data_IF_114520208612
#
_entry.id   IF_114520208612
#
_cell.length_a   1.000
_cell.length_b   1.000
_cell.length_c   1.000
_cell.angle_alpha   90.00
_cell.angle_beta   90.00
_cell.angle_gamma   90.00
#
_symmetry.space_group_name_H-M   'P 1'
#
loop_
_entity.id
_entity.type
_entity.pdbx_description
1 polymer ?
#
# COMPACT_ATOMS: atom_id res chain seq x y z
N UNK A 1 3.62 -10.00 -11.42
CA UNK A 1 1.99 -10.88 -12.26
C UNK A 1 1.37 -9.72 -12.46
N UNK A 2 0.89 -9.63 -13.50
CA UNK A 2 0.22 -8.70 -14.28
C UNK A 2 -1.04 -8.63 -13.59
N UNK A 3 -1.70 -7.78 -12.50
CA UNK A 3 -2.95 -7.76 -11.82
C UNK A 3 -3.76 -7.07 -13.27
N UNK A 4 -4.30 -7.72 -14.43
CA UNK A 4 -5.18 -7.20 -15.01
C UNK A 4 -5.92 -6.28 -14.85
N UNK A 5 -6.41 -5.56 -13.64
CA UNK A 5 -7.45 -4.51 -13.25
C UNK A 5 -7.62 -3.30 -14.67
N UNK A 6 -9.27 -3.64 -14.61
CA UNK A 6 -9.79 -2.47 -15.74
C UNK A 6 -10.42 -1.24 -15.37
N UNK A 7 -10.36 -0.02 -15.97
CA UNK A 7 -11.71 0.71 -15.47
C UNK A 7 -12.79 0.62 -15.43
N UNK A 8 -13.18 -0.27 -16.89
CA UNK A 8 -14.40 -0.51 -16.84
C UNK A 8 -14.45 -1.71 -17.79
N UNK A 9 -14.72 -2.87 -16.73
CA UNK A 9 -14.74 -4.24 -16.95
C UNK A 9 -15.98 -4.93 -17.77
N UNK A 10 -16.75 -3.61 -17.65
CA UNK A 10 -18.18 -4.05 -18.44
C UNK A 10 -18.00 -4.15 -19.95
N UNK A 11 -17.10 -2.91 -20.50
CA UNK A 11 -16.67 -3.35 -21.99
C UNK A 11 -16.21 -4.66 -22.60
N UNK A 12 -15.52 -5.15 -21.83
CA UNK A 12 -15.03 -6.69 -22.30
C UNK A 12 -16.08 -7.35 -22.77
N UNK A 13 -17.84 -7.24 -22.16
CA UNK A 13 -18.72 -7.87 -23.17
C UNK A 13 -18.87 -7.55 -24.94
N UNK A 14 -18.42 -6.44 -25.38
CA UNK A 14 -17.63 -6.54 -26.31
C UNK A 14 -16.88 -7.10 -27.39
N UNK A 15 -16.20 -8.38 -26.42
CA UNK A 15 -15.72 -9.19 -26.86
C UNK A 15 -16.32 -10.63 -27.85
N UNK A 16 -17.62 -10.35 -26.78
CA UNK A 16 -18.92 -11.35 -27.28
C UNK A 16 -19.12 -11.15 -28.78
N UNK A 17 -19.15 -9.77 -29.05
CA UNK A 17 -19.57 -9.29 -30.41
C UNK A 17 -18.42 -9.84 -31.50
N UNK A 18 -17.08 -9.35 -30.89
CA UNK A 18 -16.40 -9.75 -32.03
C UNK A 18 -16.39 -11.53 -32.04
N UNK A 19 -16.92 -12.46 -31.16
CA UNK A 19 -16.91 -14.00 -31.16
C UNK A 19 -18.02 -14.14 -32.30
N UNK A 20 -19.59 -13.31 -32.26
CA UNK A 20 -20.27 -13.44 -33.24
C UNK A 20 -19.86 -13.49 -34.62
N UNK A 21 -19.25 -12.04 -34.91
CA UNK A 21 -18.88 -12.11 -36.00
C UNK A 21 -17.92 -13.02 -36.78
N UNK A 22 -16.72 -13.77 -36.14
CA UNK A 22 -16.26 -14.88 -36.32
C UNK A 22 -17.13 -16.20 -36.63
N UNK A 23 -17.75 -16.35 -35.78
CA UNK A 23 -18.71 -17.44 -36.01
C UNK A 23 -19.49 -17.17 -37.51
N UNK A 24 -19.97 -16.27 -37.42
CA UNK A 24 -20.84 -15.86 -38.74
C UNK A 24 -20.09 -15.59 -40.45
N UNK A 25 -18.85 -15.34 -39.96
CA UNK A 25 -17.61 -15.60 -41.39
C UNK A 25 -17.71 -16.17 -41.82
N UNK A 26 -17.41 -17.79 -40.17
CA UNK A 26 -17.36 -18.64 -40.75
C UNK A 26 -18.56 -19.80 -41.03
N UNK A 27 -19.47 -19.73 -40.34
CA UNK A 27 -20.98 -20.00 -41.30
C UNK A 27 -21.08 -19.81 -42.47
N UNK A 28 -20.98 -18.52 -43.29
CA UNK A 28 -21.33 -17.69 -44.27
C UNK A 28 -20.20 -18.79 -45.65
N UNK A 29 -18.89 -18.89 -45.13
CA UNK A 29 -18.20 -19.16 -45.68
C UNK A 29 -18.42 -20.93 -45.67
N UNK A 30 -18.68 -21.67 -44.99
CA UNK A 30 -18.98 -23.17 -45.08
C UNK A 30 -20.65 -23.21 -46.02
N UNK A 31 -21.52 -22.31 -45.84
CA UNK A 31 -22.68 -22.46 -46.85
C UNK A 31 -22.40 -22.18 -48.18
N UNK A 32 -21.53 -20.96 -48.34
CA UNK A 32 -20.74 -20.91 -49.75
C UNK A 32 -19.92 -21.59 -50.53
N UNK A 33 -19.58 -22.34 -49.36
CA UNK A 33 -18.61 -24.12 -49.92
C UNK A 33 -19.91 -25.12 -50.18
N UNK A 34 -20.87 -24.69 -50.06
CA UNK A 34 -21.89 -25.97 -50.13
C UNK A 34 -22.87 -25.53 -51.24
N UNK A 35 -22.82 -24.12 -51.56
CA UNK A 35 -23.73 -24.05 -52.72
C UNK A 35 -23.50 -23.66 -53.74
N UNK A 36 -22.33 -23.44 -53.53
CA UNK A 36 -21.10 -24.20 -55.08
C UNK A 36 -21.50 -25.34 -55.98
N UNK A 37 -21.68 -26.24 -55.12
CA UNK A 37 -21.39 -27.35 -55.42
C UNK A 37 -23.11 -27.37 -55.96
N UNK A 38 -24.03 -27.05 -56.04
CA UNK A 38 -25.72 -27.33 -56.44
C UNK A 38 -25.64 -26.50 -58.41
N UNK A 39 -24.93 -26.26 -58.64
CA UNK A 39 -24.69 -25.97 -60.15
C UNK A 39 -23.71 -26.72 -60.91
N UNK A 40 -24.42 -27.79 -61.81
CA UNK A 40 -23.93 -28.58 -62.93
C UNK A 40 -23.08 -28.09 -63.68
N UNK A 41 -22.00 -26.99 -63.96
CA UNK A 41 -22.02 -26.56 -64.86
C UNK A 41 -19.97 -26.06 -64.42
N UNK A 42 -19.65 -27.18 -63.49
CA UNK A 42 -18.79 -26.80 -63.04
C UNK A 42 -17.40 -26.80 -63.17
N UNK A 43 -17.34 -27.33 -64.47
CA UNK A 43 -16.00 -27.78 -65.47
C UNK A 43 -16.44 -26.35 -66.44
N UNK A 44 -16.88 -25.45 -66.75
CA UNK A 44 -16.76 -23.52 -67.59
C UNK A 44 -16.31 -23.02 -66.36
N UNK A 45 -16.53 -23.15 -65.08
CA UNK A 45 -16.35 -21.69 -64.45
C UNK A 45 -15.15 -21.87 -63.74
N UNK A 46 -14.25 -22.84 -63.79
CA UNK A 46 -12.89 -23.37 -63.62
C UNK A 46 -12.05 -22.57 -64.95
N UNK A 47 -12.41 -22.30 -65.78
CA UNK A 47 -11.76 -21.97 -67.34
C UNK A 47 -11.50 -19.84 -67.22
N UNK A 48 -12.49 -19.75 -66.02
CA UNK A 48 -12.87 -18.10 -66.60
C UNK A 48 -11.90 -17.23 -65.13
N UNK A 49 -12.13 -18.03 -64.33
CA UNK A 49 -11.41 -17.41 -62.96
C UNK A 49 -10.65 -18.06 -61.96
N UNK A 50 -8.99 -18.23 -62.45
CA UNK A 50 -8.18 -19.65 -61.71
C UNK A 50 -7.53 -19.01 -60.38
N UNK A 51 -8.29 -18.18 -59.31
CA UNK A 51 -7.57 -17.36 -58.77
C UNK A 51 -8.44 -17.30 -57.47
N UNK A 52 -8.82 -18.48 -56.93
CA UNK A 52 -9.80 -18.22 -55.52
C UNK A 52 -8.49 -17.92 -54.31
N UNK A 53 -8.82 -16.30 -53.75
CA UNK A 53 -7.49 -16.13 -52.51
C UNK A 53 -7.84 -17.38 -51.32
N UNK A 54 -7.99 -18.48 -51.34
CA UNK A 54 -8.47 -19.35 -50.73
C UNK A 54 -7.92 -19.07 -48.85
N UNK A 55 -6.92 -19.25 -48.82
CA UNK A 55 -6.14 -19.09 -47.61
C UNK A 55 -5.65 -17.60 -46.77
N UNK A 56 -5.64 -17.01 -48.55
CA UNK A 56 -5.15 -15.91 -48.03
C UNK A 56 -6.50 -14.40 -47.52
N UNK A 57 -7.69 -15.29 -47.85
CA UNK A 57 -8.50 -14.61 -47.47
C UNK A 57 -9.30 -15.03 -45.84
N UNK A 58 -8.64 -16.15 -45.30
CA UNK A 58 -8.80 -16.13 -43.81
C UNK A 58 -7.64 -15.44 -42.92
N UNK A 59 -6.52 -15.76 -43.72
CA UNK A 59 -5.39 -14.95 -42.99
C UNK A 59 -6.36 -13.07 -43.15
N UNK A 60 -6.28 -12.91 -43.76
CA UNK A 60 -6.97 -11.56 -43.91
C UNK A 60 -8.06 -11.18 -42.85
N UNK A 61 -8.84 -12.64 -42.60
CA UNK A 61 -10.27 -12.10 -41.61
C UNK A 61 -9.57 -12.54 -40.38
N UNK A 62 -8.60 -13.23 -40.07
CA UNK A 62 -8.07 -13.23 -38.88
C UNK A 62 -7.46 -12.25 -38.35
N UNK A 63 -6.51 -11.53 -39.50
CA UNK A 63 -5.76 -10.13 -38.78
C UNK A 63 -6.66 -9.11 -38.68
N UNK A 64 -8.05 -8.94 -38.74
CA UNK A 64 -8.99 -8.02 -38.86
C UNK A 64 -9.93 -8.48 -37.65
N UNK A 65 -10.20 -9.62 -37.53
CA UNK A 65 -10.26 -10.12 -35.96
C UNK A 65 -9.30 -9.70 -34.95
N UNK A 66 -8.18 -10.11 -34.69
CA UNK A 66 -7.28 -9.67 -34.13
C UNK A 66 -6.96 -8.12 -33.71
N UNK A 67 -7.43 -7.03 -34.64
CA UNK A 67 -7.24 -6.06 -34.58
C UNK A 67 -8.82 -5.91 -33.90
N UNK A 68 -9.35 -6.37 -33.77
CA UNK A 68 -10.82 -6.00 -33.31
C UNK A 68 -10.86 -6.51 -32.06
N UNK A 69 -10.48 -7.37 -31.89
CA UNK A 69 -10.16 -7.43 -30.35
C UNK A 69 -9.30 -7.03 -29.58
N UNK A 70 -8.32 -6.20 -29.90
CA UNK A 70 -7.12 -5.52 -29.63
C UNK A 70 -7.58 -4.13 -29.30
N UNK A 71 -8.37 -3.57 -30.44
CA UNK A 71 -9.19 -2.55 -29.92
C UNK A 71 -9.89 -2.37 -28.76
N UNK A 72 -11.16 -3.87 -28.55
CA UNK A 72 -11.79 -3.95 -27.65
C UNK A 72 -11.31 -3.55 -26.39
N UNK A 73 -10.02 -4.92 -26.27
CA UNK A 73 -9.00 -4.30 -24.95
C UNK A 73 -8.44 -3.31 -24.93
N UNK A 74 -8.38 -2.35 -25.83
CA UNK A 74 -7.50 -1.31 -25.83
C UNK A 74 -9.00 0.04 -24.96
N UNK A 75 -10.59 -0.45 -25.43
CA UNK A 75 -11.34 0.53 -24.77
C UNK A 75 -11.55 0.13 -23.69
N UNK A 76 -11.44 -1.15 -23.37
CA UNK A 76 -11.72 -1.57 -22.06
C UNK A 76 -10.87 -0.33 -20.64
N UNK A 77 -9.69 0.41 -21.42
CA UNK A 77 -8.73 1.12 -20.56
C UNK A 77 -8.21 0.00 -19.40
N UNK A 78 -6.53 -1.00 -20.05
CA UNK A 78 -5.75 -1.64 -19.27
C UNK A 78 -5.26 -0.81 -18.36
N UNK A 79 -5.15 -0.90 -16.80
CA UNK A 79 -4.68 -0.29 -15.98
C UNK A 79 -3.65 -0.83 -15.45
N UNK A 80 -2.28 -0.50 -15.22
CA UNK A 80 -0.98 -1.10 -14.86
C UNK A 80 -1.71 0.15 -13.27
N UNK A 81 -2.92 -0.30 -12.49
CA UNK A 81 -2.61 0.22 -10.99
C UNK A 81 -1.31 -0.61 -10.56
N UNK A 82 -0.47 -0.26 -10.69
CA UNK A 82 1.06 0.46 -9.35
C UNK A 82 0.32 0.78 -8.71
N UNK A 83 0.14 0.12 -7.57
CA UNK A 83 -0.20 0.55 -6.27
C UNK A 83 1.27 1.13 -5.70
N UNK A 84 1.83 2.72 -6.50
CA UNK A 84 2.43 3.07 -5.97
C UNK A 84 2.43 3.58 -4.62
N UNK A 85 2.70 2.58 -3.26
CA UNK A 85 2.29 2.55 -2.24
C UNK A 85 3.10 4.03 -2.13
N UNK A 86 2.76 5.01 -1.79
CA UNK A 86 3.91 6.51 -1.65
C UNK A 86 4.34 6.17 -1.45
N UNK A 87 5.95 6.60 -1.12
CA UNK A 87 7.26 6.05 -0.26
C UNK A 87 6.95 7.31 1.15
N UNK A 88 5.82 7.17 1.31
CA UNK A 88 5.64 7.51 2.97
C UNK A 88 6.70 7.66 3.91
N UNK A 89 7.45 8.82 4.05
CA UNK A 89 8.33 9.04 4.70
C UNK A 89 8.09 8.84 6.14
N UNK A 90 8.19 7.25 6.64
CA UNK A 90 7.52 6.60 7.62
C UNK A 90 7.81 7.42 8.64
N UNK A 91 6.95 7.74 9.71
CA UNK A 91 7.34 8.47 10.81
C UNK A 91 7.24 7.37 11.83
N UNK A 92 7.92 6.97 13.05
CA UNK A 92 8.02 6.56 14.14
C UNK A 92 8.51 7.29 15.17
N UNK A 93 7.09 7.33 16.14
CA UNK A 93 7.51 7.47 17.63
C UNK A 93 7.71 6.98 18.39
N UNK A 94 8.72 7.00 18.75
CA UNK A 94 9.02 5.97 20.04
C UNK A 94 9.09 6.63 21.60
N UNK A 95 8.09 5.82 21.72
CA UNK A 95 7.36 6.18 23.86
C UNK A 95 8.45 5.05 24.53
N UNK A 96 9.01 6.21 25.32
CA UNK A 96 10.21 5.45 26.85
C UNK A 96 9.92 5.53 27.44
N UNK A 97 9.89 4.66 28.41
CA UNK A 97 9.47 4.58 29.71
C UNK A 97 10.78 4.68 30.55
N UNK A 98 10.91 6.04 31.35
CA UNK A 98 11.67 6.31 32.21
C UNK A 98 11.44 6.15 33.70
N UNK A 99 10.54 5.50 34.07
CA UNK A 99 9.77 4.99 35.41
C UNK A 99 11.26 4.46 36.33
N UNK A 100 10.76 4.14 37.26
CA UNK A 100 11.84 3.57 38.39
C UNK A 100 11.72 2.41 38.46
N UNK A 101 10.83 1.43 37.81
CA UNK A 101 11.04 0.23 37.38
C UNK A 101 12.61 -0.08 36.53
N UNK A 102 12.66 0.91 35.51
CA UNK A 102 13.60 0.69 35.04
C UNK A 102 14.83 0.63 35.32
N UNK A 103 15.10 1.24 36.74
CA UNK A 103 16.40 0.92 37.33
C UNK A 103 16.56 -1.09 37.75
N UNK A 104 16.18 -1.65 37.64
CA UNK A 104 15.87 -3.27 37.63
C UNK A 104 16.90 -3.65 36.63
N UNK A 105 17.58 -4.66 37.84
CA UNK A 105 18.78 -4.78 37.04
C UNK A 105 18.95 -6.59 36.60
N UNK A 106 17.75 -7.07 36.09
CA UNK A 106 17.44 -8.37 35.99
C UNK A 106 18.09 -8.46 34.20
N UNK A 107 17.80 -7.11 33.36
CA UNK A 107 18.69 -7.20 32.48
C UNK A 107 20.38 -6.24 32.77
N UNK A 108 21.31 -6.76 32.56
CA UNK A 108 22.49 -6.12 33.07
C UNK A 108 22.72 -5.41 31.65
N UNK A 109 23.29 -3.94 32.18
CA UNK A 109 23.99 -3.31 33.44
C UNK A 109 22.45 -3.09 34.34
N UNK A 110 21.22 -2.31 33.80
CA UNK A 110 20.08 -1.96 34.14
C UNK A 110 19.23 -1.94 32.63
N UNK A 111 17.84 -2.34 33.03
CA UNK A 111 16.91 -2.08 32.06
C UNK A 111 16.71 -1.23 31.50
N UNK A 112 16.93 0.25 32.18
CA UNK A 112 17.77 1.45 31.33
C UNK A 112 17.98 1.47 30.46
N UNK A 113 19.29 1.62 30.71
CA UNK A 113 20.43 1.29 29.77
C UNK A 113 20.13 0.48 28.87
N UNK A 114 20.37 -1.38 29.22
CA UNK A 114 19.69 -2.29 27.65
C UNK A 114 18.99 -1.89 26.89
N UNK A 115 17.54 -1.23 27.53
CA UNK A 115 16.68 -0.83 26.30
C UNK A 115 16.88 0.53 25.95
N UNK A 116 17.95 1.64 26.05
CA UNK A 116 19.08 2.40 25.44
C UNK A 116 19.97 2.32 24.16
N UNK A 117 20.97 1.02 24.53
CA UNK A 117 21.29 0.21 23.93
C UNK A 117 20.55 -0.24 22.56
N UNK A 118 19.21 -1.21 22.93
CA UNK A 118 18.62 -1.56 21.60
C UNK A 118 17.98 -0.41 21.47
N UNK A 119 17.30 0.86 21.65
CA UNK A 119 16.75 1.64 20.82
C UNK A 119 17.92 2.35 20.17
N UNK A 120 19.03 2.37 20.72
CA UNK A 120 20.36 3.02 19.27
C UNK A 120 20.40 2.28 18.36
N UNK A 121 20.40 0.73 18.66
CA UNK A 121 20.49 0.00 17.49
C UNK A 121 18.97 -0.09 16.62
N UNK A 122 18.14 0.33 17.14
CA UNK A 122 16.74 0.10 16.25
C UNK A 122 16.94 1.56 15.66
N UNK A 123 17.42 2.64 15.67
CA UNK A 123 17.62 3.65 15.33
C UNK A 123 18.59 4.09 13.62
N UNK A 124 19.83 2.68 14.05
CA UNK A 124 20.90 2.52 13.19
C UNK A 124 19.77 1.35 12.09
N UNK A 125 19.32 0.54 12.63
CA UNK A 125 18.39 -0.34 11.89
C UNK A 125 17.64 0.16 10.86
N UNK A 126 16.87 1.17 11.12
CA UNK A 126 15.38 2.26 10.64
C UNK A 126 16.40 2.97 9.26
N UNK A 127 15.85 2.38 8.07
CA UNK A 127 16.01 3.35 7.25
C UNK A 127 16.04 4.93 7.01
N UNK A 128 16.75 5.62 6.33
CA UNK A 128 17.28 7.01 6.27
C UNK A 128 16.36 7.80 5.77
N UNK A 129 15.41 7.50 4.98
CA UNK A 129 14.07 7.73 4.69
C UNK A 129 12.56 8.04 5.62
N UNK A 130 12.99 7.30 7.14
CA UNK A 130 12.12 7.49 8.08
C UNK A 130 12.65 7.95 9.08
N UNK A 131 11.62 9.27 9.58
CA UNK A 131 11.35 10.00 10.78
C UNK A 131 11.53 9.36 12.18
N UNK A 132 12.17 9.52 13.03
CA UNK A 132 12.34 9.46 14.20
C UNK A 132 12.20 10.06 15.16
N UNK A 133 11.07 10.05 16.17
CA UNK A 133 10.68 11.06 17.19
C UNK A 133 11.02 10.32 18.43
N UNK A 134 11.18 11.06 19.69
CA UNK A 134 11.45 10.13 20.68
C UNK A 134 10.57 11.04 21.61
N UNK A 135 9.93 10.50 22.73
CA UNK A 135 9.26 10.34 24.24
C UNK A 135 9.29 9.70 24.93
N UNK A 136 9.70 10.68 26.21
CA UNK A 136 10.29 9.95 27.52
C UNK A 136 9.27 10.31 28.51
N UNK A 137 8.39 9.28 28.90
CA UNK A 137 7.68 8.97 30.00
C UNK A 137 7.42 8.36 31.28
N UNK A 138 7.05 8.92 32.29
CA UNK A 138 7.41 8.59 33.72
C UNK A 138 5.51 8.80 33.86
N UNK A 139 5.70 9.80 35.80
CA UNK A 139 4.30 10.77 35.95
C UNK A 139 4.15 11.69 35.19
N UNK A 140 5.32 12.16 34.07
CA UNK A 140 5.48 13.23 33.37
C UNK A 140 5.28 12.54 31.66
N UNK A 141 5.18 13.47 31.07
CA UNK A 141 5.50 12.75 29.46
C UNK A 141 6.25 14.02 28.95
N UNK A 142 7.14 13.88 28.84
CA UNK A 142 8.43 15.09 27.16
C UNK A 142 8.01 14.56 25.75
N UNK A 143 8.12 15.66 25.08
CA UNK A 143 8.66 15.37 23.35
C UNK A 143 10.00 15.15 23.78
N UNK A 144 11.20 14.66 23.58
CA UNK A 144 12.64 15.01 23.50
C UNK A 144 13.21 15.04 22.34
N UNK A 145 12.27 14.43 20.96
CA UNK A 145 12.69 14.82 19.83
C UNK A 145 11.45 14.90 18.73
N UNK A 146 11.32 15.73 18.61
CA UNK A 146 10.22 15.76 17.20
C UNK A 146 10.50 14.55 15.97
N UNK A 147 9.85 14.21 15.71
CA UNK A 147 10.33 13.74 14.37
C UNK A 147 10.79 14.63 13.57
N UNK A 148 12.19 13.50 13.20
CA UNK A 148 13.32 14.09 12.05
C UNK A 148 14.38 12.96 11.72
N UNK A 149 15.27 13.39 10.78
CA UNK A 149 16.09 12.56 9.87
C UNK A 149 17.05 12.44 10.53
N UNK A 150 17.30 13.39 11.59
CA UNK A 150 18.51 13.74 11.62
C UNK A 150 19.06 12.71 13.05
N UNK A 151 19.17 11.18 12.72
CA UNK A 151 19.84 10.42 13.35
C UNK A 151 21.05 10.87 14.71
N UNK A 152 21.64 11.66 14.66
CA UNK A 152 22.35 11.80 15.79
C UNK A 152 21.23 13.08 16.89
N UNK A 153 20.81 13.64 16.67
CA UNK A 153 20.21 14.33 17.48
C UNK A 153 19.02 13.42 18.43
N UNK A 154 18.37 12.62 17.64
CA UNK A 154 17.58 11.01 18.26
C UNK A 154 18.18 10.76 19.41
N UNK A 155 19.73 10.12 18.82
CA UNK A 155 20.72 9.56 19.44
C UNK A 155 20.71 10.17 21.20
N UNK A 156 21.49 11.05 20.77
CA UNK A 156 21.67 12.48 21.98
C UNK A 156 21.01 12.14 23.11
N UNK A 157 19.68 12.30 22.56
CA UNK A 157 18.31 12.13 23.50
C UNK A 157 17.75 10.76 23.91
N UNK A 158 18.15 9.88 23.66
CA UNK A 158 18.38 8.52 23.93
C UNK A 158 19.29 8.37 25.26
N UNK A 159 20.71 8.80 24.75
CA UNK A 159 21.63 8.71 25.77
C UNK A 159 20.83 9.87 27.11
N UNK A 160 20.62 10.48 26.96
CA UNK A 160 20.32 11.65 28.09
C UNK A 160 18.79 11.39 29.10
N UNK A 161 18.57 10.31 28.11
CA UNK A 161 17.27 9.74 29.00
C UNK A 161 17.40 9.38 30.87
N UNK A 162 17.07 9.76 31.82
CA UNK A 162 16.64 9.79 33.08
C UNK A 162 15.76 9.58 33.64
N UNK A 163 15.53 8.94 34.64
CA UNK A 163 15.17 7.94 35.55
C UNK A 163 14.18 9.54 36.41
N UNK A 164 12.50 8.97 36.55
CA UNK A 164 11.56 9.29 37.39
C UNK A 164 10.64 8.54 37.75
N UNK A 165 9.56 9.44 38.63
CA UNK A 165 8.70 8.30 39.64
C UNK A 165 7.18 8.21 38.67
N UNK A 166 6.50 7.25 38.68
CA UNK A 166 5.24 6.92 38.43
C UNK A 166 5.16 6.60 36.71
N UNK A 167 4.07 6.49 36.38
CA UNK A 167 3.83 5.53 34.98
C UNK A 167 2.96 5.98 34.34
N UNK A 168 3.15 6.98 33.00
CA UNK A 168 1.91 7.68 32.42
C UNK A 168 1.83 7.24 30.81
N UNK A 169 1.51 5.62 31.10
CA UNK A 169 1.31 5.36 29.60
C UNK A 169 0.25 5.28 28.90
N UNK A 170 -1.03 6.08 29.05
CA UNK A 170 -2.19 6.45 28.10
C UNK A 170 -1.81 7.83 28.00
N UNK A 171 -0.82 8.82 28.55
CA UNK A 171 -0.76 10.05 28.26
C UNK A 171 0.37 10.41 27.61
N UNK A 172 1.28 9.28 27.64
CA UNK A 172 2.29 9.06 26.27
C UNK A 172 1.87 8.96 25.14
N UNK A 173 1.01 7.78 24.87
CA UNK A 173 0.10 7.36 24.00
C UNK A 173 -0.74 8.66 23.19
N UNK A 174 -1.17 9.26 23.92
CA UNK A 174 -2.44 10.50 23.56
C UNK A 174 -1.30 11.64 23.43
N UNK A 175 0.03 11.80 23.71
CA UNK A 175 1.39 13.03 23.13
C UNK A 175 1.35 12.53 21.81
N UNK A 176 2.18 11.20 22.04
CA UNK A 176 2.53 10.61 20.54
C UNK A 176 1.63 10.45 19.41
N UNK A 177 0.31 9.99 19.74
CA UNK A 177 -0.80 10.59 18.29
C UNK A 177 -0.78 12.08 18.00
N UNK A 178 -0.55 13.00 19.35
CA UNK A 178 -0.78 14.29 18.66
C UNK A 178 0.51 15.33 17.97
N UNK A 179 1.24 14.29 18.52
CA UNK A 179 2.35 15.02 17.90
C UNK A 179 2.71 14.29 16.04
N UNK A 180 2.29 13.13 16.36
CA UNK A 180 2.39 12.63 14.50
C UNK A 180 1.10 12.71 13.78
N UNK A 181 0.07 13.76 14.48
CA UNK A 181 -1.30 13.99 13.91
C UNK A 181 -0.69 15.55 13.61
N UNK A 182 -0.16 16.43 14.51
CA UNK A 182 -0.02 17.63 14.04
C UNK A 182 0.59 18.35 13.00
N UNK A 183 1.75 17.21 12.23
CA UNK A 183 2.67 17.42 11.48
C UNK A 183 1.69 17.18 9.97
N UNK A 184 0.33 16.74 9.83
CA UNK A 184 -0.52 16.54 9.19
C UNK A 184 -1.34 17.72 8.65
N UNK A 185 -1.65 18.16 9.51
CA UNK A 185 -2.46 19.91 9.36
C UNK A 185 -1.23 21.04 9.03
N UNK A 186 -0.19 20.50 9.15
CA UNK A 186 0.82 21.84 8.88
C UNK A 186 1.07 21.71 7.43
N UNK A 187 0.46 20.58 6.48
CA UNK A 187 1.01 20.60 5.60
C UNK A 187 -0.56 21.19 4.33
N UNK A 188 0.06 21.95 3.63
CA UNK A 188 -0.92 22.91 2.88
C UNK A 188 -1.32 21.85 1.97
N UNK A 189 -2.63 22.48 1.51
CA UNK A 189 -3.62 21.42 0.59
C UNK A 189 -3.98 20.54 -0.54
N UNK A 190 -4.31 19.54 -0.38
CA UNK A 190 -4.00 18.96 -2.07
C UNK A 190 -4.71 17.51 -1.79
N UNK A 191 -6.28 17.43 -1.42
CA UNK A 191 -7.18 16.80 -1.64
C UNK A 191 -8.86 16.88 -0.90
N UNK A 192 -9.96 17.27 -1.37
CA UNK A 192 -11.03 16.83 -0.77
C UNK A 192 -11.47 15.93 -1.39
N UNK A 193 -10.93 14.91 -2.16
CA UNK A 193 -11.34 13.64 -2.90
C UNK A 193 -11.62 12.75 -1.43
N UNK A 194 -12.78 11.81 -1.67
CA UNK A 194 -12.95 10.64 -0.95
C UNK A 194 -11.84 9.62 -0.59
N UNK A 195 -10.96 10.17 -0.91
CA UNK A 195 -9.32 8.82 -0.53
C UNK A 195 -8.03 9.36 0.62
N UNK A 196 -8.97 10.54 1.29
CA UNK A 196 -7.68 11.25 2.73
C UNK A 196 -7.55 9.96 3.57
N UNK A 197 -7.96 8.76 3.72
CA UNK A 197 -8.36 7.95 5.01
C UNK A 197 -7.58 7.12 4.63
N UNK A 198 -5.89 7.25 3.86
CA UNK A 198 -5.40 6.20 4.03
C UNK A 198 -3.88 6.13 3.70
N UNK A 199 -3.33 7.60 4.44
CA UNK A 199 -1.86 8.11 4.81
C UNK A 199 -2.03 7.89 6.16
N UNK A 200 -1.10 6.53 6.69
CA UNK A 200 -1.09 6.69 8.24
C UNK A 200 -0.47 7.53 8.78
N UNK A 201 -0.60 8.30 10.07
CA UNK A 201 0.38 9.49 10.46
C UNK A 201 1.88 8.67 10.85
N UNK A 202 1.43 7.74 10.58
CA UNK A 202 3.01 7.28 11.35
C UNK A 202 2.83 5.66 12.52
N UNK A 203 3.82 5.31 13.09
CA UNK A 203 3.53 4.25 14.10
C UNK A 203 3.68 4.68 15.07
N UNK A 204 3.41 3.99 16.42
CA UNK A 204 4.10 3.93 17.74
C UNK A 204 4.96 3.24 18.17
N UNK A 205 5.89 3.18 18.78
CA UNK A 205 6.66 1.56 18.90
C UNK A 205 6.77 2.12 20.69
N UNK A 206 6.17 1.47 21.82
CA UNK A 206 6.06 1.74 22.92
C UNK A 206 7.22 0.75 23.77
N UNK A 207 8.57 0.95 24.46
CA UNK A 207 8.79 0.22 25.60
C UNK A 207 8.84 0.79 26.45
N UNK A 208 8.07 -0.34 27.49
CA UNK A 208 7.67 -0.15 28.65
C UNK A 208 7.85 -1.50 29.52
N UNK A 209 8.31 -1.60 30.86
CA UNK A 209 8.14 -2.82 31.68
C UNK A 209 7.12 -2.93 32.46
N UNK A 210 5.95 -2.15 32.64
CA UNK A 210 5.23 -1.39 33.66
C UNK A 210 3.73 -1.20 33.25
N UNK A 211 3.14 -0.78 34.44
CA UNK A 211 1.61 -0.92 34.27
C UNK A 211 1.44 0.88 34.42
N UNK A 212 0.32 1.21 33.90
CA UNK A 212 0.44 2.48 34.05
C UNK A 212 -0.30 3.20 35.41
N UNK A 213 0.32 3.81 36.01
CA UNK A 213 0.40 4.22 37.85
C UNK A 213 -0.44 5.37 38.18
N UNK A 214 -0.30 6.36 36.48
CA UNK A 214 -1.00 7.52 36.73
C UNK A 214 -1.11 8.03 35.16
N UNK A 215 -2.08 9.38 35.62
CA UNK A 215 -3.16 9.70 34.21
C UNK A 215 -3.83 9.11 33.75
N UNK A 216 -4.36 9.07 32.26
CA UNK A 216 -5.13 8.20 31.93
C UNK A 216 -4.68 6.71 31.67
N UNK A 217 -5.29 5.38 31.83
CA UNK A 217 -5.15 4.95 31.21
C UNK A 217 -4.61 3.56 29.85
N UNK A 218 -4.38 2.54 30.32
CA UNK A 218 -2.88 2.67 29.02
C UNK A 218 -4.10 2.10 27.56
N UNK A 219 -5.68 1.84 27.93
CA UNK A 219 -6.20 1.13 27.10
C UNK A 219 -6.98 2.38 26.51
N UNK A 220 -7.20 3.68 27.29
CA UNK A 220 -8.04 5.12 26.71
C UNK A 220 -6.47 5.38 25.77
N UNK A 221 -5.38 5.40 26.28
CA UNK A 221 -4.67 6.02 25.21
C UNK A 221 -4.28 5.39 23.89
N UNK A 222 -4.63 3.86 23.83
CA UNK A 222 -4.64 2.74 22.87
C UNK A 222 -5.45 3.15 21.82
N UNK A 223 -6.80 3.05 22.33
CA UNK A 223 -8.27 3.35 21.76
C UNK A 223 -7.79 4.77 20.92
N UNK A 224 -7.18 6.08 21.34
CA UNK A 224 -6.80 6.80 20.87
C UNK A 224 -6.44 6.95 19.69
N UNK A 225 -5.60 5.74 20.12
CA UNK A 225 -4.02 5.48 18.84
C UNK A 225 -4.66 4.73 17.78
N UNK A 226 -5.73 4.09 18.41
CA UNK A 226 -6.71 3.23 17.11
C UNK A 226 -7.61 4.12 15.81
N UNK A 227 -8.55 5.07 16.83
CA UNK A 227 -9.15 6.20 16.29
C UNK A 227 -8.55 7.05 15.42
N UNK A 228 -7.02 7.23 15.95
CA UNK A 228 -6.39 8.11 14.99
C UNK A 228 -5.56 6.80 13.31
N UNK A 229 -6.35 5.86 13.74
CA UNK A 229 -5.32 4.93 12.73
C UNK A 229 -4.14 4.43 12.38
N UNK A 230 -3.35 4.81 13.67
CA UNK A 230 -1.97 5.11 14.11
C UNK A 230 -1.43 3.48 15.29
N UNK A 231 -1.04 2.74 14.50
CA UNK A 231 -0.66 1.09 15.00
C UNK A 231 0.36 1.17 16.11
N UNK A 232 0.15 0.67 17.59
CA UNK A 232 0.79 0.45 18.67
C UNK A 232 1.62 -0.41 18.33
N UNK A 233 3.10 -0.87 18.54
CA UNK A 233 3.83 -1.81 19.01
C UNK A 233 3.92 -1.89 20.34
N UNK A 234 4.67 -2.86 20.94
CA UNK A 234 5.01 -2.47 22.15
C UNK A 234 6.49 -3.88 22.17
N UNK A 235 7.35 -3.15 23.51
CA UNK A 235 8.54 -4.30 23.51
C UNK A 235 8.33 -4.30 25.23
N UNK A 236 8.66 -5.19 25.52
CA UNK A 236 8.21 -5.54 27.16
C UNK A 236 9.02 -6.97 27.38
#
# INVERSE_FOLDING_TARGET
MFTSDFLAPERLWLLLGVVVLAVAHVAVSLMRGRAALRFTQVELLDRIAPKRPGWRRHVVAGAQLLGLSAAVVAVAQPVNREIIRPETEGRIMVLFDVSLSMMATDVPPDRLTAAQEEALAFVDAVRDDVEIGLISFSGTVNVEQQPTRDRLDVKRSIENLELAEATAIGDALATGVRVLTSSLDSGEGGDTGENATDVSPGVIVLMTDGETTFGRTSNEGAELAADANIPVFTIA
#
